data_IF_640116409407
#
_entry.id   IF_640116409407
#
_cell.length_a   1.000
_cell.length_b   1.000
_cell.length_c   1.000
_cell.angle_alpha   90.00
_cell.angle_beta   90.00
_cell.angle_gamma   90.00
#
_symmetry.space_group_name_H-M   'P 1'
#
loop_
_entity.id
_entity.type
_entity.pdbx_description
1 polymer ?
#
# COMPACT_ATOMS: atom_id res chain seq x y z
N UNK A 1 34.16 19.15 10.36
CA UNK A 1 33.24 18.48 10.65
C UNK A 1 32.02 18.64 9.79
N UNK A 2 31.84 18.05 8.66
CA UNK A 2 30.13 18.45 7.89
C UNK A 2 28.80 18.85 9.45
N UNK A 3 28.94 19.96 9.18
CA UNK A 3 27.54 20.24 10.41
C UNK A 3 27.64 20.77 11.92
N UNK A 4 27.08 21.09 12.39
CA UNK A 4 27.10 21.41 14.08
C UNK A 4 26.94 20.00 14.59
N UNK A 5 26.07 18.94 14.26
CA UNK A 5 25.83 17.37 14.58
C UNK A 5 26.68 16.40 13.88
N UNK A 6 27.65 15.78 14.58
CA UNK A 6 28.60 15.02 14.21
C UNK A 6 28.08 13.37 13.90
N UNK A 7 26.90 12.83 14.43
CA UNK A 7 26.06 11.80 14.02
C UNK A 7 25.10 11.33 13.14
N UNK A 8 24.57 12.16 12.24
CA UNK A 8 23.73 12.02 11.55
C UNK A 8 24.39 11.67 10.15
N UNK A 9 25.47 12.32 9.32
CA UNK A 9 25.87 12.09 8.35
C UNK A 9 27.48 12.00 7.99
N UNK A 10 28.43 11.56 9.33
CA UNK A 10 29.86 11.95 9.98
C UNK A 10 30.23 12.18 8.79
N UNK A 11 30.54 11.01 7.60
CA UNK A 11 31.09 11.51 6.37
C UNK A 11 30.66 11.97 4.78
N UNK A 12 29.82 12.79 5.81
CA UNK A 12 28.86 13.15 4.47
C UNK A 12 29.24 14.66 4.01
N UNK A 13 28.73 15.69 3.47
CA UNK A 13 28.61 16.89 2.80
C UNK A 13 28.07 17.55 3.83
N UNK A 14 28.75 19.10 3.91
CA UNK A 14 27.98 20.48 4.31
C UNK A 14 26.73 20.30 4.00
N UNK A 15 25.56 20.60 4.47
CA UNK A 15 24.14 20.60 4.66
C UNK A 15 23.64 21.88 4.22
N UNK A 16 23.29 21.86 3.18
CA UNK A 16 23.26 23.49 2.50
C UNK A 16 21.53 23.75 1.39
N UNK A 17 21.17 22.02 1.44
CA UNK A 17 20.33 21.83 0.64
C UNK A 17 18.83 22.74 1.15
N UNK A 18 17.75 23.40 0.66
CA UNK A 18 16.70 23.67 0.80
C UNK A 18 15.64 22.70 1.43
N UNK A 19 15.92 21.34 1.54
CA UNK A 19 15.08 20.32 1.96
C UNK A 19 15.53 19.55 3.45
N UNK A 20 16.42 19.89 3.81
CA UNK A 20 16.86 19.16 5.03
C UNK A 20 17.69 19.98 6.50
N UNK A 21 18.22 20.05 7.41
CA UNK A 21 19.01 20.56 8.11
C UNK A 21 19.92 19.37 8.49
N UNK A 22 20.90 19.79 9.63
CA UNK A 22 22.34 18.85 10.05
C UNK A 22 21.83 17.80 11.03
N UNK A 23 20.23 18.03 11.55
CA UNK A 23 19.20 16.99 12.28
C UNK A 23 18.84 15.57 11.59
N UNK A 24 18.68 16.02 10.37
CA UNK A 24 18.29 14.59 9.52
C UNK A 24 19.27 14.14 8.60
N UNK A 25 18.88 12.81 8.04
CA UNK A 25 19.98 12.35 7.04
C UNK A 25 19.22 12.71 6.02
N UNK A 26 19.92 13.46 4.72
CA UNK A 26 19.84 13.75 3.39
C UNK A 26 19.65 12.62 2.63
N UNK A 27 18.80 12.46 2.04
CA UNK A 27 18.06 11.67 1.12
C UNK A 27 18.84 12.16 -0.46
N UNK A 28 19.35 12.55 -0.52
CA UNK A 28 20.59 12.77 -1.78
C UNK A 28 22.14 11.99 -1.17
N UNK A 29 22.02 11.74 0.31
CA UNK A 29 23.25 11.18 0.66
C UNK A 29 23.52 9.67 0.18
N UNK A 30 25.20 9.81 0.09
CA UNK A 30 25.42 8.02 0.11
C UNK A 30 24.87 7.57 0.71
N UNK A 31 24.82 7.58 1.76
CA UNK A 31 24.21 6.78 3.54
C UNK A 31 22.66 6.80 3.29
N UNK A 32 22.01 7.61 2.81
CA UNK A 32 20.39 6.97 2.43
C UNK A 32 20.38 6.54 1.29
N UNK A 33 21.11 6.51 0.11
CA UNK A 33 20.60 6.12 -1.54
C UNK A 33 21.31 4.51 -0.32
N UNK A 34 22.09 4.13 0.28
CA UNK A 34 22.54 2.67 0.57
C UNK A 34 21.24 2.19 1.45
N UNK A 35 20.76 2.47 2.25
CA UNK A 35 19.48 2.55 3.37
C UNK A 35 18.30 1.98 2.04
N UNK A 36 17.70 2.91 1.38
CA UNK A 36 16.72 2.77 0.36
C UNK A 36 16.93 1.55 -0.84
N UNK A 37 18.82 1.59 -1.12
CA UNK A 37 18.17 0.07 -1.91
C UNK A 37 18.87 -0.96 -0.75
N UNK A 38 18.87 -1.03 0.12
CA UNK A 38 19.09 -2.40 0.87
C UNK A 38 17.70 -2.75 1.58
N UNK A 39 16.60 -1.59 2.01
CA UNK A 39 15.03 -1.96 1.59
C UNK A 39 14.51 -2.41 0.58
N UNK A 40 15.07 -1.98 -0.67
CA UNK A 40 14.54 -2.54 -1.68
C UNK A 40 15.25 -4.06 -1.98
N UNK A 41 16.12 -4.52 -1.81
CA UNK A 41 16.81 -5.24 -2.12
C UNK A 41 16.18 -6.53 -0.86
N UNK A 42 15.78 -5.81 0.32
CA UNK A 42 15.63 -7.33 1.42
C UNK A 42 13.81 -7.40 1.22
N UNK A 43 13.28 -6.47 0.60
CA UNK A 43 11.48 -6.28 0.33
C UNK A 43 11.35 -7.26 -1.11
N UNK A 44 12.28 -7.09 -2.13
CA UNK A 44 12.13 -7.98 -3.36
C UNK A 44 12.27 -9.74 -2.78
N UNK A 45 13.39 -9.66 -1.80
CA UNK A 45 13.66 -11.31 -1.26
C UNK A 45 12.97 -11.79 -0.58
N UNK A 46 12.02 -10.62 0.16
CA UNK A 46 11.37 -11.93 1.21
C UNK A 46 9.86 -11.79 0.82
N UNK A 47 9.50 -11.08 -0.49
CA UNK A 47 7.96 -11.39 -0.79
C UNK A 47 8.33 -11.85 -2.18
N UNK A 48 9.30 -12.14 -2.99
CA UNK A 48 9.55 -12.34 -4.32
C UNK A 48 9.43 -11.97 -5.36
N UNK A 49 8.89 -10.52 -4.99
CA UNK A 49 8.60 -9.28 -6.19
C UNK A 49 9.71 -9.08 -6.91
N UNK A 50 9.05 -8.88 -8.27
CA UNK A 50 9.85 -7.97 -9.07
C UNK A 50 10.41 -6.50 -9.07
N UNK A 51 9.45 -5.53 -7.88
CA UNK A 51 9.37 -4.13 -7.93
C UNK A 51 8.80 -3.76 -6.07
N UNK A 52 9.74 -3.19 -6.03
CA UNK A 52 9.38 -2.62 -4.36
C UNK A 52 9.04 -1.33 -4.52
N UNK A 53 8.54 -0.65 -3.93
CA UNK A 53 7.89 0.73 -3.85
C UNK A 53 7.30 1.47 -2.16
N UNK A 54 8.40 2.48 -2.17
CA UNK A 54 8.19 3.30 -0.47
C UNK A 54 7.10 4.38 -1.04
N UNK A 55 5.87 4.41 -0.32
CA UNK A 55 4.69 5.45 -0.08
C UNK A 55 5.09 5.99 1.23
N UNK A 56 5.70 7.46 1.08
CA UNK A 56 5.32 8.14 2.57
C UNK A 56 4.00 8.20 3.06
N UNK A 57 3.86 8.04 4.50
CA UNK A 57 2.79 7.66 4.88
C UNK A 57 2.37 6.55 5.72
N UNK A 58 1.31 5.80 5.68
CA UNK A 58 1.00 4.81 6.31
C UNK A 58 0.30 3.62 5.29
N UNK A 59 0.59 2.79 5.83
CA UNK A 59 -0.35 1.49 5.07
C UNK A 59 -1.54 1.86 3.99
N UNK A 60 -2.61 2.71 4.49
CA UNK A 60 -3.51 3.44 3.68
C UNK A 60 -3.22 4.20 2.69
N UNK A 61 -2.40 4.60 2.90
CA UNK A 61 -1.67 5.65 1.71
C UNK A 61 -1.13 4.69 0.79
N UNK A 62 -0.67 3.57 1.03
CA UNK A 62 -0.07 2.70 -0.34
C UNK A 62 -1.66 1.86 -0.82
N UNK A 63 -2.61 1.95 0.20
CA UNK A 63 -3.77 1.19 -0.58
C UNK A 63 -4.21 2.07 -1.72
N UNK A 64 -4.20 3.52 -1.32
CA UNK A 64 -4.92 4.48 -2.42
C UNK A 64 -4.58 4.65 -3.18
N UNK A 65 -2.70 4.60 -3.11
CA UNK A 65 -1.61 4.96 -4.34
C UNK A 65 -2.04 4.06 -5.46
N UNK A 66 -2.61 2.57 -4.98
CA UNK A 66 -3.15 1.79 -5.74
C UNK A 66 -4.28 1.82 -6.67
N UNK A 67 -5.31 1.91 -5.91
CA UNK A 67 -6.35 2.41 -6.17
C UNK A 67 -6.65 3.86 -7.31
N UNK A 68 -5.62 4.82 -7.18
CA UNK A 68 -5.48 5.95 -7.92
C UNK A 68 -4.96 5.17 -9.08
N UNK A 69 -3.82 4.92 -9.01
CA UNK A 69 -3.26 3.80 -9.99
C UNK A 69 -3.74 3.10 -10.88
N UNK A 70 -4.88 2.20 -10.96
CA UNK A 70 -4.71 1.18 -11.43
C UNK A 70 -6.31 1.28 -11.77
N UNK A 71 -7.23 1.75 -10.47
CA UNK A 71 -8.58 1.39 -10.55
C UNK A 71 -9.17 2.49 -11.19
N UNK A 72 -8.32 3.34 -11.35
CA UNK A 72 -9.43 4.82 -11.88
C UNK A 72 -9.93 4.84 -13.47
N UNK A 73 -11.15 5.30 -13.18
CA UNK A 73 -11.91 4.67 -14.09
C UNK A 73 -12.16 3.69 -15.00
N UNK A 74 -12.17 2.21 -14.00
CA UNK A 74 -11.92 0.79 -14.20
C UNK A 74 -13.46 0.31 -13.29
N UNK A 75 -14.25 -0.82 -13.92
CA UNK A 75 -14.94 -1.30 -13.17
C UNK A 75 -13.88 -2.43 -12.64
N UNK A 76 -14.03 -2.67 -10.44
CA UNK A 76 -12.80 -3.60 -9.88
C UNK A 76 -14.00 -3.99 -9.17
N UNK A 77 -13.29 -5.17 -8.25
CA UNK A 77 -14.39 -6.34 -7.60
C UNK A 77 -13.55 -5.93 -5.69
N UNK A 78 -14.08 -5.72 -5.09
CA UNK A 78 -13.26 -5.92 -3.95
C UNK A 78 -13.65 -7.51 -3.13
N UNK A 79 -13.02 -8.31 -2.56
CA UNK A 79 -13.89 -9.12 -1.70
C UNK A 79 -13.72 -8.72 -0.25
N UNK A 80 -14.62 -8.83 0.63
CA UNK A 80 -15.11 -7.53 1.48
C UNK A 80 -14.96 -8.99 2.65
N UNK A 81 -14.02 -8.90 3.75
CA UNK A 81 -13.86 -10.09 5.14
C UNK A 81 -13.99 -9.29 6.15
N UNK A 82 -14.01 -8.13 6.10
CA UNK A 82 -14.13 -6.88 7.57
C UNK A 82 -13.61 -5.92 7.23
N UNK A 83 -13.44 -4.51 8.27
CA UNK A 83 -13.11 -3.55 8.11
C UNK A 83 -12.17 -3.32 7.44
N UNK A 84 -10.67 -3.68 7.54
CA UNK A 84 -9.54 -3.44 6.70
C UNK A 84 -9.80 -3.57 4.85
N UNK A 85 -10.48 -4.50 4.47
CA UNK A 85 -11.66 -4.51 3.45
C UNK A 85 -11.94 -3.75 2.82
N UNK A 86 -12.93 -3.57 3.85
CA UNK A 86 -14.07 -2.46 3.80
C UNK A 86 -13.34 -1.02 3.01
N UNK A 87 -12.21 -0.72 3.54
CA UNK A 87 -11.40 0.56 3.63
C UNK A 87 -11.11 0.97 2.00
N UNK A 88 -11.10 -0.46 1.32
CA UNK A 88 -11.33 0.19 -0.21
C UNK A 88 -12.18 1.04 -0.74
N UNK A 89 -13.29 0.64 -0.35
CA UNK A 89 -14.86 1.00 -0.69
C UNK A 89 -14.61 2.69 -0.11
N UNK A 90 -14.35 2.59 0.72
CA UNK A 90 -14.18 4.15 1.26
C UNK A 90 -13.62 4.76 0.85
N UNK A 91 -11.94 4.53 0.15
CA UNK A 91 -11.19 5.21 -0.37
C UNK A 91 -11.88 5.86 -1.55
N UNK A 92 -12.39 4.49 -2.70
CA UNK A 92 -13.20 4.74 -3.79
C UNK A 92 -13.95 5.87 -3.85
N UNK A 93 -14.89 5.59 -2.83
CA UNK A 93 -16.54 6.50 -2.93
C UNK A 93 -15.94 7.86 -2.37
N UNK A 94 -14.48 8.29 -1.39
CA UNK A 94 -14.36 9.54 -1.16
C UNK A 94 -13.54 9.92 -2.33
N UNK A 95 -12.26 9.28 -3.01
CA UNK A 95 -12.22 9.31 -4.09
C UNK A 95 -12.76 9.59 -5.96
N UNK A 96 -13.80 9.37 -5.60
CA UNK A 96 -14.71 9.40 -6.85
C UNK A 96 -13.27 8.13 -7.91
N UNK A 97 -13.07 7.15 -7.48
CA UNK A 97 -11.62 6.47 -8.42
C UNK A 97 -12.31 5.61 -9.46
N UNK A 98 -12.89 4.54 -8.77
CA UNK A 98 -13.64 3.90 -9.96
C UNK A 98 -14.70 4.68 -10.71
N UNK A 99 -15.17 4.00 -11.95
CA UNK A 99 -16.38 3.53 -12.21
C UNK A 99 -17.88 3.04 -11.76
N UNK A 100 -17.51 2.04 -11.39
CA UNK A 100 -18.22 1.01 -10.52
C UNK A 100 -17.33 0.23 -9.94
N UNK A 101 -17.99 -0.19 -8.80
CA UNK A 101 -17.38 -1.42 -7.94
C UNK A 101 -18.11 -2.93 -7.63
N UNK A 102 -17.78 -4.08 -7.55
CA UNK A 102 -18.55 -4.96 -7.01
C UNK A 102 -17.81 -5.50 -5.55
N UNK A 103 -18.92 -5.98 -4.81
CA UNK A 103 -18.44 -5.85 -3.43
C UNK A 103 -18.99 -7.84 -3.25
N UNK A 104 -18.06 -9.01 -3.06
CA UNK A 104 -18.16 -9.59 -2.37
C UNK A 104 -18.04 -9.87 -1.09
N UNK A 105 -19.09 -9.84 0.22
CA UNK A 105 -19.44 -9.59 1.52
C UNK A 105 -18.82 -11.36 2.12
N UNK A 106 -17.70 -11.49 2.97
CA UNK A 106 -18.37 -12.40 4.07
C UNK A 106 -19.70 -12.94 4.41
N UNK A 107 -19.62 -14.10 4.66
CA UNK A 107 -21.32 -14.55 5.23
C UNK A 107 -21.25 -15.02 6.36
N UNK A 108 -22.05 -15.16 7.74
CA UNK A 108 -21.78 -16.31 9.01
C UNK A 108 -21.98 -17.65 8.25
N UNK A 109 -21.11 -18.45 8.78
CA UNK A 109 -21.26 -20.31 8.86
C UNK A 109 -22.97 -20.40 9.19
N UNK A 110 -23.70 -19.98 9.58
CA UNK A 110 -24.71 -20.76 10.46
C UNK A 110 -25.55 -19.52 10.60
N UNK A 111 -27.02 -19.59 11.02
CA UNK A 111 -27.86 -18.92 11.46
C UNK A 111 -27.93 -18.08 13.35
N UNK A 112 -26.96 -18.60 13.48
CA UNK A 112 -26.75 -18.91 14.88
C UNK A 112 -25.86 -17.43 15.71
N UNK A 113 -26.29 -16.67 16.54
CA UNK A 113 -26.00 -15.44 16.68
C UNK A 113 -24.23 -14.83 17.13
N UNK A 114 -23.99 -16.45 17.21
CA UNK A 114 -22.11 -16.19 17.38
C UNK A 114 -21.64 -17.02 16.09
N UNK A 115 -22.01 -17.15 15.25
CA UNK A 115 -21.75 -17.69 14.07
C UNK A 115 -20.35 -16.84 13.52
N UNK A 116 -19.20 -17.99 12.91
CA UNK A 116 -18.13 -17.10 12.68
C UNK A 116 -18.75 -17.17 11.39
N UNK A 117 -17.57 -16.10 10.77
CA UNK A 117 -18.06 -15.51 8.96
C UNK A 117 -16.50 -16.15 8.56
N UNK A 118 -16.96 -16.00 7.31
CA UNK A 118 -16.34 -17.19 6.33
C UNK A 118 -16.30 -16.37 5.40
N UNK A 119 -15.28 -15.77 4.48
CA UNK A 119 -15.22 -15.37 3.22
C UNK A 119 -16.28 -15.45 2.04
N UNK A 120 -16.42 -14.99 0.79
CA UNK A 120 -17.02 -15.76 -0.20
C UNK A 120 -16.40 -17.01 -0.95
N UNK A 121 -17.12 -17.68 -1.13
CA UNK A 121 -16.28 -18.93 -1.74
C UNK A 121 -15.55 -18.47 -2.61
N UNK A 122 -14.31 -19.11 -3.16
CA UNK A 122 -13.23 -19.65 -4.42
C UNK A 122 -14.29 -19.47 -5.38
N UNK A 123 -15.31 -20.86 -5.38
CA UNK A 123 -15.98 -20.74 -6.85
C UNK A 123 -17.38 -19.84 -7.14
N UNK A 124 -17.50 -19.13 -5.96
CA UNK A 124 -17.98 -17.80 -6.25
C UNK A 124 -17.55 -16.53 -6.83
N UNK A 125 -16.25 -16.55 -6.29
CA UNK A 125 -15.27 -15.39 -6.51
C UNK A 125 -14.92 -15.66 -8.34
N UNK A 126 -14.40 -16.81 -8.41
CA UNK A 126 -13.68 -17.52 -9.98
C UNK A 126 -15.30 -16.88 -10.84
N UNK A 127 -16.52 -17.58 -10.65
CA UNK A 127 -17.42 -17.09 -11.34
C UNK A 127 -17.89 -16.15 -11.69
N UNK A 128 -17.67 -15.14 -10.60
CA UNK A 128 -17.89 -13.58 -10.43
C UNK A 128 -16.87 -13.12 -11.55
N UNK A 129 -15.59 -13.26 -11.13
CA UNK A 129 -14.21 -12.51 -11.96
C UNK A 129 -14.84 -12.81 -13.59
N UNK A 130 -15.02 -13.76 -13.58
CA UNK A 130 -15.00 -14.56 -15.43
C UNK A 130 -16.71 -13.85 -15.76
N UNK A 131 -17.49 -13.30 -14.86
CA UNK A 131 -18.80 -12.94 -15.56
C UNK A 131 -18.67 -11.60 -15.58
N UNK A 132 -18.13 -10.62 -14.52
CA UNK A 132 -18.04 -9.41 -14.23
C UNK A 132 -16.73 -8.80 -14.91
N UNK A 133 -15.45 -9.53 -15.43
CA UNK A 133 -14.32 -9.15 -15.77
C UNK A 133 -13.69 -7.83 -15.17
N UNK A 134 -13.55 -7.46 -14.20
CA UNK A 134 -12.98 -6.65 -13.31
C UNK A 134 -11.32 -5.87 -13.78
N UNK A 135 -11.30 -4.65 -13.83
CA UNK A 135 -10.03 -4.53 -14.77
C UNK A 135 -8.54 -5.11 -13.53
#
# INVERSE_FOLDING_TARGET
>A
MPGLLPHVDPDGLYEFSVVYTDRALNHMSKRFQGVMTDISAMLKKVYGAHSAVLVPGSGTFGMESVARQFAHGKHVMVIRNGWFSFRWTQIFDMGSIPTSHTVMKARPASADAQAPWSPASIDEVVATIAREKPA
#
